data_IF_205318501000
#
_entry.id   IF_205318501000
#
_cell.length_a   1.000
_cell.length_b   1.000
_cell.length_c   1.000
_cell.angle_alpha   90.00
_cell.angle_beta   90.00
_cell.angle_gamma   90.00
#
_symmetry.space_group_name_H-M   'P 1'
#
loop_
_entity.id
_entity.type
_entity.pdbx_description
1 polymer ?
#
# COMPACT_ATOMS: atom_id res chain seq x y z
N UNK A 1 -7.57 10.11 -10.83
CA UNK A 1 -8.54 8.56 -9.70
C UNK A 1 -8.83 9.30 -8.40
N UNK A 2 -9.97 9.04 -7.97
CA UNK A 2 -10.59 9.03 -6.85
C UNK A 2 -10.87 7.52 -5.88
N UNK A 3 -10.73 7.46 -4.70
CA UNK A 3 -10.33 6.59 -3.91
C UNK A 3 -9.90 5.26 -4.27
N UNK A 4 -9.85 4.11 -4.26
CA UNK A 4 -9.74 2.56 -3.85
C UNK A 4 -10.26 1.90 -6.07
N UNK A 5 -8.75 1.67 -6.28
CA UNK A 5 -9.08 1.39 -7.76
C UNK A 5 -8.69 -0.03 -7.83
N UNK A 6 -9.46 -0.99 -8.61
CA UNK A 6 -9.33 -2.37 -8.93
C UNK A 6 -8.93 -2.44 -10.27
N UNK A 7 -7.88 -3.30 -10.57
CA UNK A 7 -8.08 -3.74 -12.23
C UNK A 7 -7.41 -2.83 -12.80
N UNK A 8 -6.51 -2.08 -12.05
CA UNK A 8 -6.21 -0.85 -13.24
C UNK A 8 -4.64 -1.40 -13.46
N UNK A 9 -5.06 -0.96 -14.94
CA UNK A 9 -3.29 -0.72 -15.97
C UNK A 9 -2.78 -0.32 -15.50
N UNK A 10 -1.48 -0.24 -15.53
CA UNK A 10 -0.21 0.72 -15.06
C UNK A 10 -0.21 1.54 -16.21
N UNK A 11 -0.22 0.96 -17.87
CA UNK A 11 0.00 1.59 -18.88
C UNK A 11 -0.98 2.93 -19.48
N UNK A 12 -2.19 2.72 -18.69
CA UNK A 12 -3.10 4.16 -18.61
C UNK A 12 -3.14 5.18 -17.51
N UNK A 13 -1.84 4.99 -16.55
CA UNK A 13 -1.43 6.06 -15.98
C UNK A 13 -1.32 7.43 -17.08
N UNK A 14 -1.11 8.54 -16.78
CA UNK A 14 -0.23 9.66 -17.60
C UNK A 14 1.13 9.71 -17.05
N UNK A 15 1.52 10.16 -18.70
CA UNK A 15 3.02 9.84 -18.71
C UNK A 15 3.90 10.68 -17.52
N UNK A 16 3.16 11.73 -17.03
CA UNK A 16 3.92 11.81 -15.31
C UNK A 16 3.98 11.36 -14.25
N UNK A 17 3.71 9.95 -14.40
CA UNK A 17 3.70 8.74 -13.43
C UNK A 17 4.63 8.04 -13.80
N UNK A 18 5.86 7.58 -12.81
CA UNK A 18 6.86 6.68 -13.44
C UNK A 18 6.88 5.69 -12.14
N UNK A 19 7.29 4.54 -11.92
CA UNK A 19 7.55 3.59 -10.81
C UNK A 19 8.80 4.02 -10.40
N UNK A 20 8.21 3.80 -9.36
CA UNK A 20 9.95 4.07 -8.08
C UNK A 20 10.29 3.43 -7.74
N UNK A 21 9.13 2.14 -6.42
CA UNK A 21 9.56 1.07 -6.46
C UNK A 21 8.92 -0.09 -6.76
N UNK A 22 9.56 -0.96 -6.79
CA UNK A 22 9.05 -2.02 -6.68
C UNK A 22 9.94 -3.76 -6.15
N UNK A 23 8.86 -4.14 -5.10
CA UNK A 23 9.59 -5.37 -4.39
C UNK A 23 8.26 -6.40 -4.54
N UNK A 24 8.94 -7.72 -4.56
CA UNK A 24 7.62 -9.04 -3.56
C UNK A 24 7.20 -8.70 -2.50
N UNK A 25 6.14 -9.41 -2.32
CA UNK A 25 5.46 -9.57 -0.67
C UNK A 25 6.02 -10.56 0.06
N UNK A 26 7.15 -11.33 -0.18
CA UNK A 26 8.02 -12.17 0.44
C UNK A 26 9.16 -11.19 0.69
N UNK A 27 9.54 -10.01 0.20
CA UNK A 27 11.04 -9.43 0.29
C UNK A 27 10.27 -8.88 2.13
N UNK A 28 11.44 -8.92 2.94
CA UNK A 28 10.72 -7.75 4.43
C UNK A 28 11.05 -6.49 4.20
N UNK A 29 10.40 -5.95 4.84
CA UNK A 29 10.46 -4.47 5.14
C UNK A 29 11.35 -4.00 6.31
N UNK A 30 12.28 -3.70 6.31
CA UNK A 30 13.03 -2.92 7.51
C UNK A 30 12.60 -1.31 7.32
N UNK A 31 12.97 -0.48 8.42
CA UNK A 31 12.79 0.95 8.33
C UNK A 31 13.79 1.45 7.40
N UNK A 32 14.91 1.13 6.90
CA UNK A 32 16.18 1.33 6.62
C UNK A 32 15.57 1.18 5.23
N UNK A 33 14.99 0.17 4.76
CA UNK A 33 14.21 -0.23 3.07
C UNK A 33 13.39 0.79 2.82
N UNK A 34 12.43 1.46 4.12
CA UNK A 34 11.46 2.07 3.92
C UNK A 34 11.97 3.74 4.05
N UNK A 35 12.98 4.25 4.52
CA UNK A 35 13.57 5.34 4.40
C UNK A 35 14.42 5.55 2.24
N UNK A 36 14.56 4.33 2.72
CA UNK A 36 15.29 4.17 0.70
C UNK A 36 14.78 4.65 -0.25
N UNK A 37 13.66 3.53 0.04
CA UNK A 37 12.51 4.13 -0.76
C UNK A 37 12.06 5.37 -1.11
N UNK A 38 11.30 5.78 0.29
CA UNK A 38 10.67 6.96 0.64
C UNK A 38 11.97 8.34 -0.25
N UNK A 39 13.24 7.87 -0.19
CA UNK A 39 14.28 8.88 -0.64
C UNK A 39 13.66 9.12 -2.55
N UNK A 40 13.74 7.38 -2.66
CA UNK A 40 13.81 6.98 -4.47
C UNK A 40 12.12 7.59 -4.89
N UNK A 41 11.48 7.71 -4.13
CA UNK A 41 9.83 7.76 -4.39
C UNK A 41 9.71 9.44 -3.67
N UNK A 42 10.18 9.70 -4.43
CA UNK A 42 10.15 11.57 -3.42
C UNK A 42 9.26 13.01 -4.16
N UNK A 43 8.03 12.31 -5.32
CA UNK A 43 7.36 12.87 -5.89
C UNK A 43 6.06 14.21 -4.78
N UNK A 44 5.42 13.98 -4.97
CA UNK A 44 4.42 15.03 -4.54
C UNK A 44 2.72 13.78 -4.77
N UNK A 45 3.23 13.48 -5.34
CA UNK A 45 1.90 12.63 -5.23
C UNK A 45 2.59 11.08 -5.17
N UNK A 46 2.00 9.98 -4.46
CA UNK A 46 2.08 8.71 -4.57
C UNK A 46 0.93 7.51 -5.01
N UNK A 47 1.42 6.63 -5.18
CA UNK A 47 0.35 5.80 -5.97
C UNK A 47 0.88 4.01 -5.14
N UNK A 48 -0.13 3.62 -4.22
CA UNK A 48 0.56 2.27 -3.91
C UNK A 48 -0.04 1.39 -4.61
N UNK A 49 0.22 0.21 -4.98
CA UNK A 49 -0.32 -0.83 -6.06
C UNK A 49 -0.03 -1.99 -5.26
N UNK A 50 -0.46 -2.96 -5.63
CA UNK A 50 -0.09 -4.42 -5.55
C UNK A 50 -0.98 -5.47 -6.84
N UNK A 51 -0.36 -6.40 -7.17
CA UNK A 51 -0.74 -7.51 -7.98
C UNK A 51 0.14 -8.76 -7.60
N UNK A 52 -0.46 -9.69 -8.29
CA UNK A 52 0.10 -11.27 -8.86
C UNK A 52 1.29 -10.78 -9.94
N UNK A 53 2.33 -11.31 -9.59
CA UNK A 53 4.07 -11.26 -10.65
C UNK A 53 3.49 -11.51 -12.06
N UNK A 54 2.63 -12.37 -12.41
CA UNK A 54 2.06 -12.40 -13.95
C UNK A 54 0.71 -11.98 -13.98
N UNK A 55 0.62 -11.25 -13.48
CA UNK A 55 -0.80 -10.28 -13.80
C UNK A 55 -0.04 -8.65 -14.35
N UNK A 56 -0.85 -7.86 -15.66
CA UNK A 56 -0.69 -7.07 -16.39
C UNK A 56 -1.43 -5.85 -15.74
N UNK A 57 -2.18 -5.96 -14.76
CA UNK A 57 -3.08 -4.86 -14.23
C UNK A 57 -3.32 -5.13 -12.51
N UNK A 58 -3.07 -4.25 -11.79
CA UNK A 58 -3.09 -3.88 -10.35
C UNK A 58 -4.24 -4.64 -10.00
N UNK A 59 -3.82 -5.40 -8.64
CA UNK A 59 -5.20 -5.86 -8.43
C UNK A 59 -6.03 -5.11 -7.29
N UNK A 60 -5.13 -4.19 -7.10
CA UNK A 60 -5.63 -2.62 -6.07
C UNK A 60 -4.47 -1.88 -6.54
N UNK A 61 -5.43 -0.26 -6.03
CA UNK A 61 -3.71 0.94 -6.05
C UNK A 61 -4.44 2.02 -5.55
N UNK A 62 -4.21 2.69 -4.99
CA UNK A 62 -4.62 4.07 -4.50
C UNK A 62 -3.44 5.24 -4.92
N UNK A 63 -3.86 6.09 -4.98
CA UNK A 63 -3.32 7.63 -5.26
C UNK A 63 -3.47 8.76 -4.18
N UNK A 64 -3.21 9.57 -3.88
CA UNK A 64 -3.39 10.57 -3.07
C UNK A 64 -1.68 11.25 -2.82
N UNK A 65 -2.28 12.77 -2.16
CA UNK A 65 -0.96 13.15 -2.25
C UNK A 65 -0.10 12.45 -1.20
N UNK A 66 1.57 12.53 -1.01
CA UNK A 66 2.54 12.12 -0.35
C UNK A 66 2.26 12.54 1.24
N UNK A 67 1.77 13.47 1.46
CA UNK A 67 1.54 13.81 2.97
C UNK A 67 0.10 12.98 3.62
N UNK A 68 -0.64 12.75 2.50
CA UNK A 68 -1.55 11.67 2.64
C UNK A 68 -1.36 10.29 3.43
N UNK A 69 -0.70 9.92 2.16
CA UNK A 69 -0.43 8.92 2.09
C UNK A 69 0.66 8.40 3.30
N UNK A 70 1.47 9.30 3.33
CA UNK A 70 2.64 8.90 4.24
C UNK A 70 1.91 9.40 5.83
N UNK A 71 0.59 9.65 6.06
CA UNK A 71 -0.01 10.21 7.47
C UNK A 71 0.58 9.02 8.45
N UNK A 72 1.13 9.48 9.36
CA UNK A 72 1.73 8.57 10.15
C UNK A 72 1.13 8.74 11.57
N UNK A 73 0.86 7.24 11.59
CA UNK A 73 -0.36 6.32 12.78
C UNK A 73 0.09 5.61 13.75
N UNK A 74 1.39 5.33 13.56
CA UNK A 74 2.48 4.87 14.83
C UNK A 74 1.84 3.67 14.64
N UNK A 75 1.89 2.90 15.86
CA UNK A 75 1.50 1.91 16.32
C UNK A 75 -0.37 1.45 16.59
N UNK A 76 -1.06 2.56 16.65
CA UNK A 76 -1.92 2.74 16.80
C UNK A 76 -3.36 2.03 15.75
N UNK A 77 -3.82 1.09 16.68
CA UNK A 77 -4.85 0.26 16.14
C UNK A 77 -5.90 0.59 15.59
N UNK A 78 -6.50 1.85 15.66
CA UNK A 78 -7.24 2.16 14.51
C UNK A 78 -7.62 3.78 13.83
N UNK A 79 -5.89 4.31 14.26
CA UNK A 79 -5.69 5.16 13.47
C UNK A 79 -5.49 4.64 11.73
N UNK A 80 -6.29 6.10 10.71
CA UNK A 80 -6.48 6.13 9.71
C UNK A 80 -6.96 7.69 9.44
N UNK A 81 -6.19 7.84 7.99
CA UNK A 81 -6.31 9.26 7.80
C UNK A 81 -6.94 9.29 6.28
N UNK A 82 -8.11 9.96 6.83
CA UNK A 82 -9.19 9.67 5.24
C UNK A 82 -8.83 11.13 4.51
N UNK A 83 -8.67 10.54 3.02
CA UNK A 83 -7.95 11.26 2.05
C UNK A 83 -8.66 10.79 0.60
N UNK A 84 -9.25 11.82 -0.51
CA UNK A 84 -9.33 11.51 -1.61
C UNK A 84 -10.67 10.31 -2.00
N UNK A 85 -11.38 9.92 -0.71
CA UNK A 85 -12.03 8.73 -0.78
C UNK A 85 -11.06 7.47 -0.16
N UNK A 86 -9.91 7.78 0.32
CA UNK A 86 -8.89 6.54 1.09
C UNK A 86 -8.67 6.70 2.47
N UNK A 87 -8.91 5.56 3.03
CA UNK A 87 -7.73 5.43 4.55
C UNK A 87 -6.61 5.12 4.12
N UNK A 88 -5.73 6.18 4.84
CA UNK A 88 -4.26 6.20 4.91
C UNK A 88 -3.90 5.60 5.88
N UNK A 89 -2.91 4.65 6.42
CA UNK A 89 -2.02 4.79 7.47
C UNK A 89 -0.13 4.27 6.96
N UNK A 90 0.45 4.95 7.61
CA UNK A 90 1.74 4.57 7.79
C UNK A 90 2.68 4.46 9.05
N UNK A 91 4.02 3.75 9.31
CA UNK A 91 4.44 3.91 10.40
C UNK A 91 5.53 2.93 10.02
N UNK A 92 6.85 3.78 9.85
CA UNK A 92 8.13 3.53 9.30
C UNK A 92 8.46 2.24 10.44
N UNK A 93 8.14 1.47 11.52
CA UNK A 93 8.05 0.43 12.44
C UNK A 93 6.84 -0.50 12.71
N UNK A 94 5.70 -0.10 11.56
CA UNK A 94 4.73 -1.31 12.39
C UNK A 94 4.11 -1.18 10.94
N UNK A 95 3.50 -0.87 9.67
CA UNK A 95 2.55 -0.92 9.12
C UNK A 95 2.63 0.32 7.90
N UNK A 96 2.96 -0.19 6.40
CA UNK A 96 2.26 0.92 5.74
C UNK A 96 0.82 0.46 4.58
N UNK A 97 -0.31 1.05 4.37
CA UNK A 97 -1.15 0.54 3.46
C UNK A 97 -2.36 1.49 3.56
N UNK A 98 -3.56 1.21 2.86
CA UNK A 98 -4.88 1.67 2.85
C UNK A 98 -5.76 1.06 2.92
N UNK A 99 -7.16 1.69 3.17
CA UNK A 99 -8.44 0.85 2.80
C UNK A 99 -9.30 1.90 2.06
N UNK A 100 -10.66 1.31 1.97
CA UNK A 100 -11.68 2.59 1.12
C UNK A 100 -11.61 3.77 2.43
N UNK A 101 -11.75 4.55 2.04
CA UNK A 101 -12.04 5.76 3.10
C UNK A 101 -13.44 5.34 4.09
N UNK A 102 -14.16 4.57 3.85
CA UNK A 102 -15.60 4.46 4.59
C UNK A 102 -15.59 3.08 5.57
N UNK A 103 -14.52 2.24 5.19
CA UNK A 103 -14.11 0.96 6.45
C UNK A 103 -13.08 1.67 7.39
N UNK A 104 -13.75 1.29 8.31
CA UNK A 104 -12.78 0.90 9.97
C UNK A 104 -11.80 0.36 9.59
N UNK A 105 -11.05 0.57 10.42
CA UNK A 105 -9.74 -0.55 10.57
C UNK A 105 -9.31 -0.60 12.07
N UNK A 106 -9.04 -1.89 11.77
CA UNK A 106 -8.42 -2.36 13.00
C UNK A 106 -6.95 -3.48 12.66
N UNK A 107 -5.99 -2.65 12.80
CA UNK A 107 -4.48 -3.06 12.56
C UNK A 107 -4.11 -4.12 14.08
N UNK A 108 -3.80 -4.90 13.89
CA UNK A 108 -2.15 -5.68 14.52
C UNK A 108 -1.50 -5.88 13.64
N UNK A 109 -0.73 -4.90 13.95
CA UNK A 109 0.25 -5.01 12.74
C UNK A 109 -0.17 -4.24 11.25
N UNK A 110 -1.18 -5.55 10.54
CA UNK A 110 -1.71 -4.89 9.56
C UNK A 110 -3.41 -5.10 9.79
N UNK A 111 -4.54 -4.93 8.90
CA UNK A 111 -5.57 -5.01 9.26
C UNK A 111 -5.93 -6.34 9.48
N UNK A 112 -6.56 -6.33 10.77
CA UNK A 112 -7.08 -8.02 11.37
C UNK A 112 -8.19 -8.39 11.05
N UNK A 113 -9.21 -7.90 9.81
CA UNK A 113 -10.58 -8.73 9.65
C UNK A 113 -10.50 -8.31 8.16
N UNK A 114 -9.46 -8.52 7.19
CA UNK A 114 -9.89 -7.75 5.72
C UNK A 114 -11.04 -8.70 4.91
N UNK A 115 -11.36 -9.38 5.77
CA UNK A 115 -12.93 -9.76 4.84
C UNK A 115 -13.74 -10.10 4.87
N UNK A 116 -13.97 -8.98 6.03
CA UNK A 116 -15.09 -8.08 6.26
C UNK A 116 -15.11 -6.65 5.79
N UNK A 117 -13.44 -6.35 6.14
CA UNK A 117 -13.85 -4.95 5.32
C UNK A 117 -12.50 -4.83 4.09
N UNK A 118 -13.31 -5.62 3.17
CA UNK A 118 -13.34 -5.41 2.07
C UNK A 118 -12.13 -5.92 1.21
N UNK A 119 -12.47 -6.15 -0.11
CA UNK A 119 -11.51 -6.17 -1.24
C UNK A 119 -10.52 -5.14 -1.84
N UNK A 120 -11.04 -3.50 -0.55
CA UNK A 120 -10.25 -2.58 -0.77
C UNK A 120 -8.93 -2.30 -0.66
N UNK A 121 -8.42 -2.76 0.03
CA UNK A 121 -7.07 -2.98 1.08
C UNK A 121 -5.92 -3.35 0.85
N UNK A 122 -4.72 -2.57 1.34
CA UNK A 122 -3.40 -3.11 0.59
C UNK A 122 -2.48 -2.92 2.38
N UNK A 123 -1.48 -4.11 2.28
CA UNK A 123 -0.78 -3.61 3.74
C UNK A 123 0.27 -4.69 3.40
N UNK A 124 0.92 -3.74 3.92
CA UNK A 124 2.63 -4.11 4.31
C UNK A 124 3.08 -4.30 5.53
N UNK A 125 4.10 -5.03 6.34
CA UNK A 125 4.59 -5.07 7.44
C UNK A 125 6.07 -4.78 6.78
N UNK A 126 6.30 -3.47 8.34
CA UNK A 126 7.42 -2.96 8.40
C UNK A 126 8.09 -3.29 9.69
N UNK A 127 9.18 -3.88 9.84
CA UNK A 127 10.04 -4.16 10.77
C UNK A 127 9.81 -5.28 11.53
N UNK A 128 9.22 -6.46 11.08
CA UNK A 128 8.41 -7.88 11.08
C UNK A 128 9.64 -8.79 10.36
N UNK A 129 9.40 -10.33 10.62
CA UNK A 129 10.43 -10.86 9.71
C UNK A 129 9.52 -11.38 8.74
N UNK A 130 8.53 -10.46 8.37
CA UNK A 130 7.46 -11.32 6.90
C UNK A 130 7.46 -9.70 6.55
N UNK A 131 7.07 -9.74 5.32
CA UNK A 131 6.95 -8.92 4.32
C UNK A 131 5.42 -8.57 4.45
N UNK A 132 4.47 -8.74 2.97
CA UNK A 132 3.23 -7.76 2.45
C UNK A 132 2.05 -8.62 3.27
N UNK A 133 1.11 -8.62 4.15
CA UNK A 133 -0.40 -9.01 4.29
C UNK A 133 -1.05 -9.49 3.34
N UNK A 134 -1.20 -8.11 3.15
CA UNK A 134 -2.80 -7.76 1.52
C UNK A 134 -2.41 -7.04 0.46
N UNK A 135 -2.80 -8.00 -0.59
CA UNK A 135 -3.52 -7.56 -1.89
C UNK A 135 -4.60 -7.39 -2.31
N UNK A 136 -5.78 -6.69 -2.20
CA UNK A 136 -7.19 -6.38 -1.82
C UNK A 136 -7.46 -7.60 -1.29
N UNK A 137 -8.66 -8.73 -1.79
CA UNK A 137 -9.18 -9.87 -1.13
C UNK A 137 -8.16 -10.93 -0.59
N UNK A 138 -6.59 -10.54 -1.60
CA UNK A 138 -5.57 -11.82 -1.26
C UNK A 138 -4.88 -11.56 0.11
N UNK A 139 -5.11 -12.66 1.06
CA UNK A 139 -4.76 -12.08 2.33
C UNK A 139 -3.71 -13.46 2.84
N UNK A 140 -2.81 -13.34 3.86
CA UNK A 140 -1.52 -14.24 4.09
C UNK A 140 -0.51 -14.10 3.11
N UNK A 141 -0.19 -12.78 2.42
CA UNK A 141 0.65 -12.97 1.31
C UNK A 141 1.86 -12.66 2.39
N UNK A 142 2.50 -12.82 3.02
CA UNK A 142 3.49 -12.76 4.09
C UNK A 142 4.55 -13.13 3.57
N UNK A 143 4.81 -14.35 3.26
CA UNK A 143 6.07 -14.69 2.52
C UNK A 143 5.91 -15.26 0.84
N UNK A 144 5.21 -14.47 0.34
CA UNK A 144 4.38 -14.91 -1.33
C UNK A 144 5.30 -14.35 -2.32
N UNK A 145 6.13 -15.13 -2.40
CA UNK A 145 6.88 -14.21 -3.92
C UNK A 145 6.10 -14.38 -5.60
N UNK A 146 4.81 -14.76 -5.01
CA UNK A 146 3.82 -14.56 -6.18
C UNK A 146 3.22 -13.26 -6.48
N UNK A 147 3.25 -12.30 -5.56
CA UNK A 147 2.63 -11.25 -5.30
C UNK A 147 3.80 -9.75 -5.36
N UNK A 148 3.43 -9.11 -6.00
CA UNK A 148 4.39 -7.67 -5.60
C UNK A 148 3.66 -6.36 -5.48
N UNK A 149 4.59 -5.65 -4.54
CA UNK A 149 4.04 -4.20 -4.65
C UNK A 149 4.73 -3.16 -5.10
N UNK A 150 3.76 -2.70 -5.62
CA UNK A 150 4.51 -1.23 -6.09
C UNK A 150 4.28 0.02 -5.80
N UNK A 151 5.45 1.26 -5.92
CA UNK A 151 4.84 2.50 -5.95
C UNK A 151 5.40 3.44 -6.98
N UNK A 152 4.53 4.30 -7.13
CA UNK A 152 4.37 5.24 -8.70
C UNK A 152 4.22 6.21 -7.92
N UNK A 153 4.69 7.51 -8.53
CA UNK A 153 4.82 8.76 -7.86
C UNK A 153 4.79 9.71 -9.13
N UNK A 154 4.60 10.94 -9.14
CA UNK A 154 4.34 11.97 -9.98
C UNK A 154 4.46 13.23 -8.76
N UNK A 155 4.39 14.64 -9.77
CA UNK A 155 4.46 15.69 -9.52
C UNK A 155 2.89 16.14 -9.80
#
# INVERSE_FOLDING_TARGET
MVGVQHGLNPASLPSSWSKCHQSLYSDVLHQANVTGILRDCNKSFLLLACRPVNNTHFTVAAMGYRSDVLYDCGSGTTCTHVANGVGWYFSDNYSWGFVNGTESVTRNRCIRNPIQDGVNGLCWHINWSIGGYQCGSNIELNSDGTYARFIYHSD
#
